data_IF_354241948358
#
_entry.id   IF_354241948358
#
_cell.length_a   1.000
_cell.length_b   1.000
_cell.length_c   1.000
_cell.angle_alpha   90.00
_cell.angle_beta   90.00
_cell.angle_gamma   90.00
#
_symmetry.space_group_name_H-M   'P 1'
#
loop_
_entity.id
_entity.type
_entity.pdbx_description
1 polymer ?
#
# COMPACT_ATOMS: atom_id res chain seq x y z
N UNK A 1 -31.21 8.24 -8.71
CA UNK A 1 -31.00 9.42 -7.64
C UNK A 1 -30.85 8.85 -6.30
N UNK A 2 -29.60 9.36 -5.79
CA UNK A 2 -29.31 8.85 -4.87
C UNK A 2 -29.51 9.87 -3.41
N UNK A 3 -29.98 9.63 -3.05
CA UNK A 3 -31.07 10.37 -1.69
C UNK A 3 -29.43 11.13 -0.83
N UNK A 4 -29.77 12.00 -0.50
CA UNK A 4 -28.62 13.46 0.01
C UNK A 4 -28.03 12.83 1.07
N UNK A 5 -28.15 11.55 1.66
CA UNK A 5 -28.09 11.06 2.79
C UNK A 5 -26.88 9.97 3.27
N UNK A 6 -26.39 9.32 1.76
CA UNK A 6 -26.04 8.44 1.05
C UNK A 6 -24.58 8.19 2.61
N UNK A 7 -23.98 9.48 3.16
CA UNK A 7 -22.76 9.82 3.42
C UNK A 7 -22.63 10.17 4.39
N UNK A 8 -23.62 10.16 5.03
CA UNK A 8 -23.23 10.87 6.48
C UNK A 8 -24.05 10.05 7.78
N UNK A 9 -22.97 9.89 8.59
CA UNK A 9 -22.31 9.22 9.89
C UNK A 9 -23.79 9.09 10.80
N UNK A 10 -24.43 8.17 10.94
CA UNK A 10 -26.08 8.47 11.54
C UNK A 10 -25.79 8.68 12.93
N UNK A 11 -24.45 8.79 13.63
CA UNK A 11 -24.26 9.56 15.02
C UNK A 11 -23.78 10.61 14.49
N UNK A 12 -24.28 11.55 15.20
CA UNK A 12 -23.89 13.57 15.24
C UNK A 12 -22.38 13.24 16.08
N UNK A 13 -21.44 13.75 15.06
CA UNK A 13 -20.03 13.49 15.55
C UNK A 13 -19.68 15.18 14.80
N UNK A 14 -18.45 15.79 15.60
CA UNK A 14 -18.00 16.96 14.33
C UNK A 14 -18.94 18.32 14.94
N UNK A 15 -18.41 19.54 14.95
CA UNK A 15 -18.75 20.44 14.31
C UNK A 15 -18.98 20.67 12.73
N UNK A 16 -19.98 21.45 12.03
CA UNK A 16 -20.04 21.82 10.15
C UNK A 16 -18.51 23.12 9.95
N UNK A 17 -18.34 22.27 9.01
CA UNK A 17 -17.09 22.88 8.73
C UNK A 17 -17.47 23.59 7.21
N UNK A 18 -16.57 24.53 6.94
CA UNK A 18 -16.63 25.16 6.03
C UNK A 18 -16.89 24.99 5.15
N UNK A 19 -16.77 23.40 4.05
CA UNK A 19 -16.76 22.72 3.06
C UNK A 19 -18.59 22.21 3.24
N UNK A 20 -19.23 22.21 4.81
CA UNK A 20 -20.68 21.80 4.76
C UNK A 20 -21.48 22.75 4.54
N UNK A 21 -20.92 24.34 4.62
CA UNK A 21 -21.84 25.49 4.02
C UNK A 21 -21.06 26.20 2.74
N UNK A 22 -20.06 26.16 2.19
CA UNK A 22 -19.67 26.19 1.23
C UNK A 22 -19.22 25.84 0.21
N UNK A 23 -19.87 24.14 0.07
CA UNK A 23 -19.20 23.25 -0.80
C UNK A 23 -18.74 23.23 -2.46
N UNK A 24 -18.80 24.76 -3.04
CA UNK A 24 -18.66 25.00 -4.30
C UNK A 24 -17.14 25.89 -4.27
N UNK A 25 -16.50 26.16 -2.88
CA UNK A 25 -15.38 26.73 -2.51
C UNK A 25 -14.14 26.13 -3.19
N UNK A 26 -13.40 27.01 -3.80
CA UNK A 26 -12.18 26.51 -3.91
C UNK A 26 -11.28 25.29 -2.70
N UNK A 27 -11.34 24.25 -3.02
CA UNK A 27 -10.02 23.54 -1.94
C UNK A 27 -8.95 23.83 -2.03
N UNK A 28 -8.47 24.14 -0.90
CA UNK A 28 -6.94 24.59 -1.11
C UNK A 28 -6.00 22.98 -0.19
N UNK A 29 -6.60 22.20 0.21
CA UNK A 29 -5.94 20.76 1.05
C UNK A 29 -5.33 20.32 0.10
N UNK A 30 -5.28 20.30 -0.97
CA UNK A 30 -4.69 19.37 -2.13
C UNK A 30 -3.52 19.85 -2.18
N UNK A 31 -2.65 21.15 -1.74
CA UNK A 31 -1.76 21.86 -1.99
C UNK A 31 -1.12 21.66 -0.13
N UNK A 32 -1.29 21.52 0.71
CA UNK A 32 -0.76 21.11 1.72
C UNK A 32 -0.79 19.89 2.29
N UNK A 33 -1.23 18.66 1.30
CA UNK A 33 -0.55 17.53 1.67
C UNK A 33 0.62 16.65 1.62
N UNK A 34 0.39 15.73 2.48
CA UNK A 34 1.87 15.20 3.07
C UNK A 34 2.72 16.38 3.43
N UNK A 35 2.64 17.12 4.26
CA UNK A 35 3.41 17.93 5.16
C UNK A 35 4.83 17.38 5.59
N UNK A 36 5.52 17.98 5.96
CA UNK A 36 6.68 17.13 6.65
C UNK A 36 6.55 16.98 7.86
N UNK A 37 5.53 17.45 8.70
CA UNK A 37 5.07 17.33 10.07
C UNK A 37 4.42 15.59 10.63
N UNK A 38 3.46 15.24 9.29
CA UNK A 38 3.20 14.26 8.98
C UNK A 38 3.91 12.75 9.11
N UNK A 39 5.13 12.79 8.25
CA UNK A 39 6.27 11.94 8.45
C UNK A 39 7.01 11.74 9.75
N UNK A 40 6.98 10.12 9.95
CA UNK A 40 7.13 9.95 11.13
C UNK A 40 9.05 9.59 11.30
N UNK A 41 9.22 9.36 9.73
CA UNK A 41 11.08 9.23 9.56
C UNK A 41 11.74 10.51 9.80
N UNK A 42 10.84 11.72 9.51
CA UNK A 42 11.91 12.86 10.12
C UNK A 42 12.49 13.37 8.53
N UNK A 43 12.61 14.62 8.77
CA UNK A 43 13.31 15.17 7.54
C UNK A 43 14.41 15.00 6.94
N UNK A 44 15.72 14.41 8.22
CA UNK A 44 17.20 13.96 7.44
C UNK A 44 17.14 12.57 7.02
N UNK A 45 15.85 11.71 6.95
CA UNK A 45 15.99 10.06 6.20
C UNK A 45 15.69 10.15 4.81
N UNK A 46 16.39 9.43 4.39
CA UNK A 46 17.25 9.34 2.85
C UNK A 46 16.69 7.70 2.98
N UNK A 47 15.34 7.45 1.97
CA UNK A 47 15.09 6.53 1.61
C UNK A 47 16.02 5.16 1.19
N UNK A 48 16.66 6.21 -0.17
CA UNK A 48 17.78 5.34 -1.44
C UNK A 48 18.52 4.75 -0.41
N UNK A 49 19.12 5.54 0.48
CA UNK A 49 20.37 4.90 0.96
C UNK A 49 19.94 3.94 2.17
N UNK A 50 19.17 4.17 3.01
CA UNK A 50 18.39 2.68 3.80
C UNK A 50 18.44 2.13 2.81
N UNK A 51 17.63 1.77 1.44
CA UNK A 51 16.86 0.84 0.52
C UNK A 51 18.46 -0.14 0.04
N UNK A 52 19.80 0.77 -0.36
CA UNK A 52 20.56 0.76 -0.76
C UNK A 52 21.69 -0.43 0.10
N UNK A 53 21.29 -0.19 1.40
CA UNK A 53 21.90 -1.13 2.70
C UNK A 53 21.15 -2.16 2.91
N UNK A 54 19.70 -2.78 2.10
CA UNK A 54 19.35 -3.79 2.41
C UNK A 54 19.75 -4.78 1.71
N UNK A 55 20.04 -6.02 2.81
CA UNK A 55 20.04 -7.16 2.27
C UNK A 55 18.63 -7.81 1.65
N UNK A 56 18.67 -7.23 0.18
CA UNK A 56 17.41 -7.86 -0.27
C UNK A 56 17.90 -9.40 -0.98
N UNK A 57 18.89 -9.98 -0.94
CA UNK A 57 18.47 -11.36 -1.14
C UNK A 57 17.98 -11.80 0.17
N UNK A 58 18.52 -11.88 1.81
CA UNK A 58 17.65 -11.91 3.02
C UNK A 58 16.38 -11.72 2.95
N UNK A 59 15.57 -10.71 1.95
CA UNK A 59 14.62 -10.17 2.02
C UNK A 59 13.75 -11.07 1.03
N UNK A 60 14.25 -11.69 -0.14
CA UNK A 60 13.60 -12.56 -0.93
C UNK A 60 13.49 -14.06 -0.69
N UNK A 61 14.85 -14.55 0.49
CA UNK A 61 14.79 -15.83 1.01
C UNK A 61 13.78 -15.78 2.41
N UNK A 62 13.37 -14.45 3.17
CA UNK A 62 12.16 -15.04 3.90
C UNK A 62 10.87 -14.63 3.14
N UNK A 63 10.66 -14.04 2.19
CA UNK A 63 9.57 -13.81 1.26
C UNK A 63 9.08 -15.36 0.73
N UNK A 64 10.19 -15.75 0.10
CA UNK A 64 9.48 -17.39 -0.41
C UNK A 64 9.47 -18.14 0.92
N UNK A 65 9.98 -18.33 2.10
CA UNK A 65 9.71 -19.10 3.13
C UNK A 65 8.26 -18.68 3.40
N UNK A 66 7.87 -17.27 3.85
CA UNK A 66 6.65 -16.50 3.97
C UNK A 66 5.82 -17.32 2.56
N UNK A 67 5.33 -17.93 1.90
CA UNK A 67 5.08 -18.20 0.47
C UNK A 67 4.08 -19.43 0.96
N UNK A 68 4.95 -20.18 1.54
CA UNK A 68 4.40 -22.00 1.78
C UNK A 68 4.60 -21.80 3.83
N UNK A 69 4.26 -20.51 4.35
CA UNK A 69 4.49 -20.63 5.92
C UNK A 69 2.88 -20.25 6.08
N UNK A 70 1.75 -21.39 5.94
CA UNK A 70 0.22 -21.10 6.14
C UNK A 70 0.37 -20.91 7.69
N UNK A 71 -0.70 -19.87 8.04
CA UNK A 71 -1.16 -19.04 8.95
C UNK A 71 -2.65 -19.71 9.63
N UNK A 72 -2.79 -19.88 10.29
CA UNK A 72 -3.64 -20.20 11.04
C UNK A 72 -5.80 -19.28 10.81
N UNK A 73 -5.16 -18.04 10.93
CA UNK A 73 -6.35 -17.29 10.89
C UNK A 73 -6.26 -16.41 9.24
N UNK A 74 -5.66 -17.23 8.12
CA UNK A 74 -5.61 -16.92 6.87
C UNK A 74 -4.85 -18.32 6.25
N UNK A 75 -5.69 -19.60 6.23
CA UNK A 75 -5.03 -20.32 5.72
C UNK A 75 -4.31 -20.61 3.87
N UNK A 76 -3.56 -20.51 3.68
CA UNK A 76 -2.78 -20.88 2.18
C UNK A 76 -3.69 -21.76 1.05
N UNK A 77 -4.40 -21.02 0.11
CA UNK A 77 -4.87 -21.90 -0.52
C UNK A 77 -3.30 -23.09 -1.44
N UNK A 78 -4.04 -23.82 -1.57
CA UNK A 78 -3.31 -25.41 -1.88
C UNK A 78 -1.64 -25.14 -1.06
N UNK A 79 -1.97 -24.40 0.03
CA UNK A 79 -0.47 -24.55 0.81
C UNK A 79 0.73 -23.53 0.58
N UNK A 80 0.18 -22.80 -0.92
CA UNK A 80 1.33 -21.50 -1.30
C UNK A 80 0.47 -20.10 -1.06
N UNK A 81 0.64 -19.05 -0.89
CA UNK A 81 -0.03 -17.56 -0.78
C UNK A 81 0.32 -16.63 -2.04
N UNK A 82 1.07 -17.86 -2.90
CA UNK A 82 1.73 -16.71 -4.24
C UNK A 82 0.87 -16.15 -5.32
N UNK A 83 -0.39 -16.87 -5.54
CA UNK A 83 -1.50 -16.26 -5.73
C UNK A 83 -2.01 -15.19 -5.34
N UNK A 84 -2.45 -14.54 -4.43
CA UNK A 84 -2.45 -14.26 -3.36
C UNK A 84 -1.90 -12.55 -3.31
N UNK A 85 -0.63 -12.95 -3.59
CA UNK A 85 0.22 -12.03 -3.45
C UNK A 85 0.73 -11.23 -5.02
N UNK A 86 0.79 -11.74 -5.90
CA UNK A 86 1.13 -11.98 -6.93
C UNK A 86 -0.39 -10.91 -7.82
N UNK A 87 -1.99 -11.46 -6.72
CA UNK A 87 -3.11 -10.07 -6.64
C UNK A 87 -2.74 -8.93 -5.98
N UNK A 88 -2.11 -9.02 -4.92
CA UNK A 88 -1.54 -7.79 -4.07
C UNK A 88 -0.65 -6.54 -4.91
N UNK A 89 -0.28 -7.60 -5.50
CA UNK A 89 1.38 -6.56 -6.22
C UNK A 89 0.10 -5.84 -7.50
N UNK A 90 -0.42 -6.34 -8.50
CA UNK A 90 -0.99 -5.93 -9.01
C UNK A 90 -2.22 -5.22 -9.32
N UNK A 91 -2.91 -4.71 -7.56
CA UNK A 91 -4.44 -4.08 -7.36
C UNK A 91 -2.83 -2.94 -7.10
N UNK A 92 -1.65 -3.07 -6.60
CA UNK A 92 -1.38 -1.93 -5.80
C UNK A 92 -0.88 -0.88 -6.88
N UNK A 93 -0.54 -2.03 -8.02
CA UNK A 93 -0.20 -1.20 -9.53
C UNK A 93 -1.06 -0.61 -10.67
N UNK A 94 -2.54 -1.23 -10.80
CA UNK A 94 -3.15 -1.33 -11.24
C UNK A 94 -4.27 -0.35 -11.40
N UNK A 95 -3.69 1.33 -10.13
CA UNK A 95 -4.51 1.83 -10.14
C UNK A 95 -4.33 3.00 -11.08
N UNK A 96 -2.88 2.83 -11.78
CA UNK A 96 -2.59 3.50 -12.24
C UNK A 96 -3.16 4.50 -13.36
N UNK A 97 -3.10 5.44 -13.89
CA UNK A 97 -3.64 6.42 -15.50
C UNK A 97 -2.89 7.11 -15.84
N UNK A 98 -2.52 6.89 -17.11
CA UNK A 98 -2.08 7.57 -18.44
C UNK A 98 -2.46 8.93 -18.21
N UNK A 99 -3.52 9.19 -18.18
CA UNK A 99 -4.43 10.80 -18.61
C UNK A 99 -3.49 11.80 -17.75
N UNK A 100 -3.85 11.96 -16.19
CA UNK A 100 -2.93 12.57 -15.35
C UNK A 100 -1.69 11.97 -14.67
N UNK A 101 -1.71 10.65 -14.76
CA UNK A 101 0.30 10.08 -14.08
C UNK A 101 -0.25 9.54 -12.53
N UNK A 102 -1.62 9.60 -11.83
CA UNK A 102 -2.10 8.96 -10.77
C UNK A 102 -2.61 7.92 -10.58
N UNK A 103 -2.24 7.34 -9.05
CA UNK A 103 -2.58 6.14 -9.32
C UNK A 103 -0.97 5.68 -8.93
N UNK A 104 -1.59 3.68 -9.08
CA UNK A 104 -0.18 3.21 -8.98
C UNK A 104 0.60 2.76 -7.78
N UNK A 105 1.82 1.97 -7.36
CA UNK A 105 2.15 1.72 -6.28
C UNK A 105 2.97 2.79 -5.64
N UNK A 106 2.95 3.31 -6.37
CA UNK A 106 4.44 4.35 -6.10
C UNK A 106 4.69 4.75 -4.41
N UNK A 107 3.67 5.38 -3.96
CA UNK A 107 3.55 5.25 -2.54
C UNK A 107 3.03 4.48 -1.38
N UNK A 108 2.44 3.25 -1.96
CA UNK A 108 1.96 2.55 -1.11
C UNK A 108 0.34 2.85 -0.55
N UNK A 109 -0.02 3.62 -1.57
CA UNK A 109 -1.43 3.74 -1.09
C UNK A 109 -2.72 3.02 -0.83
N UNK A 110 -2.64 1.60 -1.10
CA UNK A 110 -3.41 0.40 -0.91
C UNK A 110 -3.28 0.36 0.68
N UNK A 111 -2.32 0.24 1.66
CA UNK A 111 -2.87 0.62 2.76
C UNK A 111 -3.77 1.38 2.94
N UNK A 112 -4.15 2.78 2.62
CA UNK A 112 -4.82 4.20 3.40
C UNK A 112 -6.17 3.84 2.47
N UNK A 113 -7.16 4.78 2.56
CA UNK A 113 -8.57 4.63 2.56
C UNK A 113 -8.13 5.76 1.33
N UNK A 114 -9.35 5.82 -0.11
CA UNK A 114 -9.96 4.49 -0.04
C UNK A 114 -9.58 2.95 -0.50
N UNK A 115 -8.23 3.12 -1.01
CA UNK A 115 -7.80 1.83 -1.60
C UNK A 115 -8.09 0.53 -0.58
N UNK A 116 -7.81 0.50 0.99
CA UNK A 116 -7.83 -0.42 1.11
C UNK A 116 -9.07 -0.82 1.68
N UNK A 117 -10.36 -0.25 1.39
CA UNK A 117 -11.43 -0.66 1.53
C UNK A 117 -12.12 -0.73 -0.17
N UNK A 118 -11.54 -0.15 -1.12
CA UNK A 118 -12.39 -0.67 -2.36
C UNK A 118 -12.84 -2.29 -2.60
N UNK A 119 -14.85 -2.49 -3.07
CA UNK A 119 -14.28 -4.18 -2.92
C UNK A 119 -13.80 -4.95 -3.66
N UNK A 120 -12.97 -4.23 -4.84
CA UNK A 120 -12.04 -5.26 -5.64
C UNK A 120 -11.05 -5.37 -4.74
N UNK A 121 -10.55 -4.46 -4.05
CA UNK A 121 -9.27 -4.67 -3.21
C UNK A 121 -9.84 -6.21 -1.72
N UNK A 122 -10.66 -6.19 -1.65
CA UNK A 122 -11.51 -7.73 -0.87
C UNK A 122 -10.30 -8.48 -0.80
N UNK A 123 -10.10 -8.88 0.60
CA UNK A 123 -8.95 -9.63 1.40
C UNK A 123 -7.75 -9.43 1.31
N UNK A 124 -7.40 -8.30 0.38
CA UNK A 124 -5.69 -7.74 0.37
C UNK A 124 -5.52 -7.25 1.72
N UNK A 125 -6.56 -6.69 2.74
CA UNK A 125 -5.79 -6.52 4.08
C UNK A 125 -5.50 -7.27 4.73
N UNK A 126 -5.85 -8.72 4.21
CA UNK A 126 -4.81 -10.20 4.67
C UNK A 126 -3.49 -10.29 4.40
N UNK A 127 -3.75 -10.00 3.27
CA UNK A 127 -2.07 -9.91 2.39
C UNK A 127 -1.25 -9.28 2.73
N UNK A 128 -1.90 -7.83 3.33
CA UNK A 128 -0.35 -6.37 3.63
C UNK A 128 -0.45 -7.55 4.94
N UNK A 129 -1.23 -7.80 6.18
CA UNK A 129 -0.59 -8.43 7.58
C UNK A 129 0.18 -9.46 7.18
N UNK A 130 0.03 -10.54 6.65
CA UNK A 130 1.03 -11.78 6.17
C UNK A 130 2.37 -11.04 5.87
N UNK A 131 2.01 -9.33 5.62
CA UNK A 131 3.54 -8.89 4.98
C UNK A 131 4.06 -8.28 6.31
N UNK A 132 3.40 -8.31 7.05
CA UNK A 132 3.57 -7.72 8.69
C UNK A 132 4.94 -7.86 9.29
N UNK A 133 5.33 -9.13 9.72
CA UNK A 133 6.73 -9.35 10.06
C UNK A 133 7.76 -9.88 9.41
N UNK A 134 7.41 -9.47 7.81
CA UNK A 134 8.79 -9.39 6.63
C UNK A 134 9.10 -7.34 7.20
N UNK A 135 8.07 -6.97 7.42
CA UNK A 135 8.25 -5.22 7.16
C UNK A 135 9.02 -5.02 8.29
N UNK A 136 8.80 -5.86 9.64
CA UNK A 136 9.20 -5.19 10.95
C UNK A 136 10.34 -5.93 10.90
N UNK A 137 10.84 -7.15 10.14
CA UNK A 137 11.85 -7.04 10.71
C UNK A 137 12.76 -6.08 9.67
N UNK A 138 12.76 -5.59 8.21
CA UNK A 138 13.67 -4.64 7.48
C UNK A 138 13.49 -3.15 7.74
N UNK A 139 12.27 -3.05 8.70
CA UNK A 139 11.88 -1.89 9.19
C UNK A 139 12.36 -1.18 8.58
N UNK A 140 12.65 0.53 8.63
CA UNK A 140 12.81 1.20 7.47
C UNK A 140 13.50 1.09 5.88
N UNK A 141 14.17 0.62 6.20
CA UNK A 141 15.01 -0.33 4.67
C UNK A 141 14.34 -0.52 3.60
N UNK A 142 13.02 -0.91 4.25
CA UNK A 142 11.79 -1.69 3.82
C UNK A 142 10.31 -0.72 3.26
N UNK A 143 10.02 -0.37 2.38
CA UNK A 143 9.23 0.85 2.39
C UNK A 143 7.91 -0.29 2.52
N UNK A 144 6.80 0.06 2.42
CA UNK A 144 5.45 -0.91 2.17
C UNK A 144 5.29 -0.57 0.74
N UNK A 145 5.81 0.15 0.11
CA UNK A 145 5.28 0.81 -1.65
C UNK A 145 6.31 -0.25 -2.02
N UNK A 146 7.18 -0.46 -1.50
CA UNK A 146 8.16 -1.69 -2.54
C UNK A 146 8.21 -3.22 -2.36
N UNK A 147 7.76 -3.07 -0.45
CA UNK A 147 7.25 -4.80 -0.75
C UNK A 147 6.12 -5.18 -1.01
N UNK A 148 4.90 -4.28 -1.35
CA UNK A 148 3.64 -4.61 -1.91
C UNK A 148 4.46 -5.13 -3.61
N UNK A 149 5.26 -4.94 -4.42
CA UNK A 149 5.14 -5.07 -5.46
C UNK A 149 6.70 -6.17 -5.68
N UNK A 150 7.65 -5.93 -4.64
CA UNK A 150 8.70 -7.39 -4.83
C UNK A 150 7.76 -8.43 -4.32
N UNK A 151 7.48 -8.62 -3.42
CA UNK A 151 6.27 -10.05 -3.29
C UNK A 151 5.59 -10.39 -4.14
N UNK A 152 4.94 -9.96 -5.12
CA UNK A 152 4.54 -10.16 -6.34
C UNK A 152 5.62 -10.85 -6.95
N UNK A 153 6.71 -10.47 -7.41
CA UNK A 153 7.72 -10.58 -8.35
C UNK A 153 8.27 -11.82 -7.90
N UNK A 154 8.53 -11.45 -6.50
CA UNK A 154 9.10 -13.07 -5.81
C UNK A 154 7.99 -14.52 -5.88
N UNK A 155 6.87 -14.17 -5.76
CA UNK A 155 5.67 -14.68 -5.98
C UNK A 155 6.14 -16.02 -7.20
N UNK A 156 5.80 -14.95 -7.74
CA UNK A 156 6.18 -15.11 -9.85
C UNK A 156 6.92 -15.80 -9.96
N UNK A 157 8.37 -15.72 -8.84
CA UNK A 157 9.78 -16.76 -8.91
C UNK A 157 9.51 -17.45 -8.45
N UNK A 158 8.79 -17.59 -7.41
CA UNK A 158 9.04 -18.90 -6.72
C UNK A 158 8.35 -20.14 -7.30
N UNK A 159 6.93 -19.86 -7.97
CA UNK A 159 6.08 -20.61 -8.93
C UNK A 159 6.75 -20.75 -10.48
N UNK A 160 8.06 -20.63 -10.45
CA UNK A 160 8.71 -21.27 -11.62
C UNK A 160 8.57 -20.01 -12.91
N UNK A 161 7.61 -18.71 -12.99
CA UNK A 161 8.23 -17.71 -13.75
C UNK A 161 9.25 -16.92 -13.56
N UNK A 162 10.51 -17.08 -14.51
CA UNK A 162 11.39 -15.95 -14.43
C UNK A 162 10.77 -14.28 -14.78
N UNK A 163 10.69 -13.58 -14.01
CA UNK A 163 10.89 -11.73 -14.04
C UNK A 163 12.07 -11.52 -14.65
N UNK A 164 11.50 -10.15 -15.11
CA UNK A 164 12.77 -9.66 -16.11
C UNK A 164 13.85 -9.36 -14.91
N UNK A 165 13.56 -8.96 -13.54
CA UNK A 165 13.77 -8.17 -12.66
C UNK A 165 13.18 -6.73 -11.66
N UNK A 166 13.68 -6.42 -10.75
CA UNK A 166 13.09 -5.67 -10.29
C UNK A 166 14.11 -4.26 -9.50
N UNK A 167 13.21 -3.05 -8.95
CA UNK A 167 14.09 -1.71 -9.00
C UNK A 167 12.95 -1.25 -7.73
N UNK A 168 13.51 -1.15 -6.84
CA UNK A 168 13.17 -0.52 -5.45
C UNK A 168 13.10 0.97 -5.93
N UNK A 169 13.07 1.21 -5.12
CA UNK A 169 13.23 3.06 -4.44
C UNK A 169 11.85 4.26 -4.07
N UNK A 170 10.82 3.13 -3.61
CA UNK A 170 9.55 3.62 -3.76
C UNK A 170 9.44 4.44 -1.99
N UNK A 171 9.63 5.66 -1.74
CA UNK A 171 9.51 5.77 -0.57
C UNK A 171 8.07 5.62 -0.02
N UNK A 172 7.53 5.53 1.15
CA UNK A 172 6.29 5.43 1.50
C UNK A 172 5.60 6.85 1.94
N UNK A 173 4.02 6.78 1.88
CA UNK A 173 3.33 7.98 2.13
C UNK A 173 2.65 7.53 3.28
N UNK A 174 2.47 8.61 3.99
CA UNK A 174 1.86 8.89 5.53
C UNK A 174 0.48 8.77 5.41
N UNK A 175 0.04 9.60 4.90
CA UNK A 175 -1.36 10.24 4.61
C UNK A 175 -2.16 9.26 3.20
N UNK A 176 -3.41 9.22 3.05
CA UNK A 176 -4.35 9.35 1.85
C UNK A 176 -3.94 9.91 0.84
N UNK A 177 -3.84 9.61 -0.62
CA UNK A 177 -3.72 10.63 -1.21
C UNK A 177 -5.16 11.17 -1.54
N UNK A 178 -5.46 12.28 -1.52
CA UNK A 178 -6.31 13.04 -2.01
C UNK A 178 -6.98 13.26 -3.31
N UNK A 179 -7.69 12.86 -3.73
CA UNK A 179 -8.50 12.86 -5.14
C UNK A 179 -8.65 13.98 -5.40
#
# INVERSE_FOLDING_TARGET
MADGNDSKCPVAHGVRTNHDWWPQQLDVNRLHAKPPAADPMGKDFDYAKEFDSLDLDAVVKDLRALMTDSQEWWPADFGHYGGLFVRLAWHSAGTYRIADGRGGAGGGQQRFAPLNSWPDNASLDKARRLLWPIKQKYGNKLSWADLYVLVGNVALESMGFKTFGFGGGRAAQWEPTEF
#
